data_IF_814456658184
#
_entry.id   IF_814456658184
#
_cell.length_a   1.000
_cell.length_b   1.000
_cell.length_c   1.000
_cell.angle_alpha   90.00
_cell.angle_beta   90.00
_cell.angle_gamma   90.00
#
_symmetry.space_group_name_H-M   'P 1'
#
loop_
_entity.id
_entity.type
_entity.pdbx_description
1 polymer ?
#
# COMPACT_ATOMS: atom_id res chain seq x y z
N UNK A 1 40.05 6.22 7.52
CA UNK A 1 39.05 5.63 6.14
C UNK A 1 39.51 6.94 5.63
N UNK A 2 40.01 6.51 4.24
CA UNK A 2 40.44 7.74 3.37
C UNK A 2 39.18 7.83 1.72
N UNK A 3 38.10 8.23 2.12
CA UNK A 3 37.59 8.90 0.89
C UNK A 3 38.18 8.92 -0.55
N UNK A 4 38.42 7.61 -1.11
CA UNK A 4 39.00 8.44 -2.93
C UNK A 4 37.78 9.10 -3.67
N UNK A 5 38.01 10.14 -3.83
CA UNK A 5 37.39 10.23 -5.07
C UNK A 5 37.13 10.00 -6.44
N UNK A 6 35.34 9.22 -5.94
CA UNK A 6 34.77 8.79 -7.40
C UNK A 6 34.69 9.58 -8.67
N UNK A 7 35.88 9.86 -9.19
CA UNK A 7 34.93 10.71 -10.19
C UNK A 7 34.71 10.30 -11.49
N UNK A 8 33.18 10.25 -11.24
CA UNK A 8 32.42 9.34 -12.38
C UNK A 8 32.87 10.00 -13.68
N UNK A 9 33.27 9.15 -14.63
CA UNK A 9 33.20 9.14 -16.35
C UNK A 9 31.91 10.13 -16.56
N UNK A 10 31.82 11.67 -17.26
CA UNK A 10 30.36 11.45 -17.62
C UNK A 10 29.75 11.14 -18.29
N UNK A 11 30.15 10.03 -19.00
CA UNK A 11 29.36 8.66 -19.73
C UNK A 11 29.12 7.88 -18.77
N UNK A 12 29.59 7.71 -17.52
CA UNK A 12 29.04 6.40 -16.56
C UNK A 12 28.23 7.14 -15.46
N UNK A 13 28.06 8.50 -15.68
CA UNK A 13 27.26 8.97 -14.66
C UNK A 13 25.84 9.35 -15.35
N UNK A 14 26.15 9.32 -16.59
CA UNK A 14 25.21 9.74 -17.47
C UNK A 14 24.50 8.19 -17.81
N UNK A 15 24.68 7.26 -18.14
CA UNK A 15 24.15 5.85 -18.04
C UNK A 15 23.56 5.45 -16.61
N UNK A 16 24.13 5.84 -15.53
CA UNK A 16 23.66 5.95 -14.09
C UNK A 16 22.16 6.30 -13.76
N UNK A 17 22.52 7.81 -14.80
CA UNK A 17 21.53 8.63 -14.22
C UNK A 17 19.80 8.14 -15.20
N UNK A 18 20.37 7.70 -16.48
CA UNK A 18 19.92 6.96 -17.62
C UNK A 18 19.17 5.68 -16.98
N UNK A 19 19.77 5.11 -16.08
CA UNK A 19 18.94 3.53 -16.17
C UNK A 19 17.87 4.02 -15.39
N UNK A 20 18.17 4.88 -14.02
CA UNK A 20 17.28 5.37 -12.74
C UNK A 20 15.90 6.07 -13.07
N UNK A 21 16.62 6.96 -14.49
CA UNK A 21 15.19 7.89 -14.94
C UNK A 21 14.00 7.19 -15.21
N UNK A 22 13.71 5.85 -16.30
CA UNK A 22 12.34 5.47 -16.56
C UNK A 22 11.91 4.58 -15.23
N UNK A 23 13.03 3.69 -14.64
CA UNK A 23 12.15 3.18 -13.21
C UNK A 23 11.29 3.74 -12.23
N UNK A 24 12.26 5.90 -11.91
CA UNK A 24 11.30 6.46 -11.50
C UNK A 24 10.12 7.17 -11.96
N UNK A 25 9.83 7.63 -13.26
CA UNK A 25 8.79 8.04 -13.57
C UNK A 25 7.61 6.49 -13.49
N UNK A 26 7.77 5.12 -13.29
CA UNK A 26 6.87 4.17 -13.59
C UNK A 26 6.67 3.55 -12.18
N UNK A 27 7.63 3.94 -11.11
CA UNK A 27 7.26 4.14 -9.91
C UNK A 27 6.13 4.61 -9.31
N UNK A 28 6.65 6.21 -9.50
CA UNK A 28 5.92 7.47 -9.58
C UNK A 28 3.98 7.09 -9.52
N UNK A 29 3.83 6.30 -11.08
CA UNK A 29 2.40 6.05 -11.40
C UNK A 29 1.79 4.67 -10.72
N UNK A 30 3.18 4.29 -10.50
CA UNK A 30 2.36 2.94 -9.45
C UNK A 30 2.14 3.06 -7.95
N UNK A 31 2.62 3.91 -7.42
CA UNK A 31 2.64 4.49 -6.40
C UNK A 31 1.80 5.38 -6.36
N UNK A 32 1.21 6.48 -6.76
CA UNK A 32 0.02 7.23 -6.98
C UNK A 32 -1.14 6.33 -7.28
N UNK A 33 -1.65 5.29 -7.68
CA UNK A 33 -2.58 4.55 -7.83
C UNK A 33 -2.97 3.69 -6.85
N UNK A 34 -1.29 3.19 -6.04
CA UNK A 34 -1.55 2.72 -4.77
C UNK A 34 -2.22 3.60 -4.17
N UNK A 35 -1.84 4.55 -3.74
CA UNK A 35 -2.40 5.71 -2.85
C UNK A 35 -3.79 5.90 -3.17
N UNK A 36 -4.65 6.31 -4.52
CA UNK A 36 -6.16 6.50 -4.89
C UNK A 36 -6.51 5.06 -4.24
N UNK A 37 -5.90 3.61 -4.54
CA UNK A 37 -6.89 2.84 -4.25
C UNK A 37 -6.44 2.68 -2.34
N UNK A 38 -5.59 2.86 -1.65
CA UNK A 38 -5.84 3.11 -0.15
C UNK A 38 -6.23 4.06 0.50
N UNK A 39 -6.52 5.40 -0.33
CA UNK A 39 -7.50 5.88 0.19
C UNK A 39 -9.14 5.70 -0.26
N UNK A 40 -9.63 4.60 -1.26
CA UNK A 40 -10.75 4.84 -1.28
C UNK A 40 -11.26 3.44 -0.39
N UNK A 41 -10.37 2.31 -0.03
CA UNK A 41 -10.67 1.66 1.01
C UNK A 41 -11.04 2.07 2.26
N UNK A 42 -10.02 3.16 2.78
CA UNK A 42 -10.07 4.09 3.76
C UNK A 42 -11.56 4.71 3.82
N UNK A 43 -12.02 5.00 3.35
CA UNK A 43 -13.21 5.95 3.14
C UNK A 43 -14.71 4.41 3.14
N UNK A 44 -14.16 3.56 2.33
CA UNK A 44 -15.29 2.10 2.67
C UNK A 44 -15.28 1.75 3.52
N UNK A 45 -14.07 1.57 4.62
CA UNK A 45 -14.04 1.62 6.19
C UNK A 45 -15.20 2.00 6.61
N UNK A 46 -14.69 3.41 6.64
CA UNK A 46 -15.46 4.82 7.71
C UNK A 46 -16.79 4.75 7.10
N UNK A 47 -17.18 4.90 6.03
CA UNK A 47 -18.62 4.62 5.33
C UNK A 47 -19.72 3.90 6.13
N UNK A 48 -18.67 2.46 6.22
CA UNK A 48 -19.38 1.33 6.58
C UNK A 48 -19.25 1.11 8.30
N UNK A 49 -18.49 2.10 8.48
CA UNK A 49 -18.71 2.43 10.21
C UNK A 49 -19.35 3.13 10.46
N UNK A 50 -19.53 4.39 9.93
CA UNK A 50 -20.96 5.26 9.70
C UNK A 50 -22.15 5.05 10.36
N UNK A 51 -22.51 3.91 9.65
CA UNK A 51 -23.76 2.86 9.73
C UNK A 51 -23.81 2.71 10.98
N UNK A 52 -24.35 3.59 12.21
CA UNK A 52 -24.80 3.07 13.59
C UNK A 52 -25.82 1.76 13.83
N UNK A 53 -26.42 1.12 12.91
CA UNK A 53 -26.87 0.14 13.54
C UNK A 53 -26.24 -1.26 13.22
N UNK A 54 -25.02 -1.19 12.64
CA UNK A 54 -23.76 -2.30 13.18
C UNK A 54 -22.31 -2.14 13.23
N UNK A 55 -21.95 -2.45 14.29
CA UNK A 55 -20.48 -2.38 13.84
C UNK A 55 -19.63 -3.65 12.97
N UNK A 56 -19.08 -2.81 11.82
CA UNK A 56 -18.71 -3.92 10.86
C UNK A 56 -16.88 -4.83 11.24
N UNK A 57 -17.33 -5.67 11.32
CA UNK A 57 -16.27 -6.93 11.29
C UNK A 57 -15.67 -6.68 9.85
N UNK A 58 -14.30 -6.92 9.37
CA UNK A 58 -13.30 -6.76 8.21
C UNK A 58 -12.63 -8.11 8.40
N UNK A 59 -12.25 -9.02 7.15
CA UNK A 59 -11.33 -10.10 7.23
C UNK A 59 -10.24 -9.61 6.29
N UNK A 60 -9.09 -9.16 7.53
CA UNK A 60 -7.62 -8.73 7.07
C UNK A 60 -7.31 -9.59 5.09
N UNK A 61 -7.86 -10.75 5.11
CA UNK A 61 -8.08 -11.64 3.41
C UNK A 61 -9.06 -10.83 2.82
N UNK A 62 -9.81 -10.19 3.43
CA UNK A 62 -10.67 -9.97 2.52
C UNK A 62 -10.52 -8.60 2.02
N UNK A 63 -10.17 -7.51 3.25
CA UNK A 63 -9.65 -5.86 2.75
C UNK A 63 -8.24 -6.42 2.06
N UNK A 64 -7.52 -7.18 2.15
CA UNK A 64 -6.30 -7.35 0.86
C UNK A 64 -6.46 -8.03 -0.29
N UNK A 65 -7.99 -8.86 -0.49
CA UNK A 65 -8.46 -8.94 -1.66
C UNK A 65 -9.43 -7.75 -2.34
N UNK A 66 -10.10 -7.10 -1.42
CA UNK A 66 -10.56 -5.63 -2.13
C UNK A 66 -9.70 -4.73 -2.38
N UNK A 67 -8.62 -4.52 -1.90
CA UNK A 67 -7.44 -3.43 -2.15
C UNK A 67 -7.13 -4.18 -3.50
N UNK A 68 -6.96 -5.66 -4.10
CA UNK A 68 -5.85 -6.01 -4.86
C UNK A 68 -6.93 -5.67 -6.33
N UNK A 69 -8.35 -6.21 -6.26
CA UNK A 69 -9.45 -5.77 -7.15
C UNK A 69 -9.42 -4.24 -7.31
N UNK A 70 -9.07 -3.40 -6.25
CA UNK A 70 -9.36 -2.07 -6.94
C UNK A 70 -7.87 -1.74 -7.48
N UNK A 71 -6.97 -1.81 -7.25
CA UNK A 71 -5.69 -1.78 -7.87
C UNK A 71 -5.73 -2.82 -9.49
N UNK A 72 -6.23 -3.48 -9.62
CA UNK A 72 -6.55 -4.28 -11.09
C UNK A 72 -7.63 -3.32 -11.59
N UNK A 73 -8.62 -3.00 -11.30
CA UNK A 73 -9.74 -1.43 -11.73
C UNK A 73 -9.11 -0.17 -12.01
N UNK A 74 -7.95 0.16 -11.18
CA UNK A 74 -7.15 1.20 -11.74
C UNK A 74 -5.99 0.96 -12.84
N UNK A 75 -5.78 0.05 -13.32
CA UNK A 75 -4.94 -0.74 -14.36
C UNK A 75 -3.55 -1.04 -14.11
N UNK A 76 -3.85 -1.42 -12.68
CA UNK A 76 -2.23 -2.09 -12.34
C UNK A 76 -2.53 -3.52 -11.79
N UNK A 77 -1.37 -3.98 -12.79
CA UNK A 77 -1.12 -5.53 -12.75
C UNK A 77 -0.58 -6.04 -11.63
N UNK A 78 -1.27 -6.03 -10.35
CA UNK A 78 -0.88 -6.71 -9.31
C UNK A 78 -0.31 -8.39 -9.43
N UNK A 79 0.82 -8.57 -10.12
CA UNK A 79 1.35 -9.99 -10.15
C UNK A 79 2.17 -10.44 -8.64
N UNK A 80 2.69 -9.62 -7.69
CA UNK A 80 3.15 -9.57 -6.57
C UNK A 80 1.59 -9.96 -5.80
N UNK A 81 1.85 -10.70 -4.79
CA UNK A 81 0.92 -10.95 -3.04
C UNK A 81 0.72 -9.49 -2.78
N UNK A 82 0.28 -8.99 -2.33
CA UNK A 82 -0.51 -8.15 -1.22
C UNK A 82 0.42 -8.67 -0.10
N UNK A 83 1.14 -7.72 0.34
CA UNK A 83 1.61 -7.94 1.84
C UNK A 83 0.63 -7.35 2.92
N UNK A 84 -0.31 -8.21 3.08
CA UNK A 84 -0.95 -8.43 4.02
C UNK A 84 -1.10 -7.36 5.54
N UNK A 85 0.56 -7.78 5.98
CA UNK A 85 0.81 -7.30 7.01
C UNK A 85 1.22 -5.93 7.03
N UNK A 86 1.75 -5.15 5.76
CA UNK A 86 2.27 -3.80 5.47
C UNK A 86 0.45 -3.07 5.43
N UNK A 87 -0.29 -3.52 4.55
CA UNK A 87 -1.36 -3.19 4.92
C UNK A 87 -2.38 -3.11 5.64
N UNK A 88 -1.94 -3.82 7.13
CA UNK A 88 -3.16 -3.99 8.20
C UNK A 88 -2.38 -2.63 9.00
N UNK A 89 -0.85 -2.89 9.01
CA UNK A 89 0.00 -1.48 9.48
C UNK A 89 -0.24 0.01 9.29
N UNK A 90 -0.78 -0.40 7.79
CA UNK A 90 -1.19 1.14 7.57
C UNK A 90 -2.40 1.34 7.64
N UNK A 91 -3.37 0.58 7.52
CA UNK A 91 -4.49 0.69 8.22
C UNK A 91 -4.99 1.28 9.15
N UNK A 92 -4.26 0.82 10.95
CA UNK A 92 -3.90 0.70 12.06
C UNK A 92 -3.73 2.16 12.19
N UNK A 93 -2.37 3.14 11.20
CA UNK A 93 -2.12 3.80 11.12
C UNK A 93 -3.01 5.11 11.12
N UNK A 94 -3.74 4.90 10.18
CA UNK A 94 -4.75 6.43 9.40
C UNK A 94 -5.85 5.99 10.15
N UNK A 95 -6.65 4.67 10.93
CA UNK A 95 -7.92 4.62 11.42
C UNK A 95 -7.31 4.85 12.82
N UNK A 96 -7.36 5.40 13.68
CA UNK A 96 -7.11 5.43 14.83
C UNK A 96 -7.92 4.25 15.91
N UNK A 97 -9.18 4.55 15.52
CA UNK A 97 -10.47 3.60 15.76
C UNK A 97 -10.44 2.09 15.87
N UNK A 98 -9.42 2.01 14.68
CA UNK A 98 -9.59 0.69 13.88
C UNK A 98 -8.88 -0.41 14.62
N UNK A 99 -8.95 -1.35 15.70
CA UNK A 99 -8.48 -2.56 16.12
C UNK A 99 -7.97 -3.63 15.08
N UNK A 100 -6.75 -4.39 15.50
CA UNK A 100 -6.80 -5.73 14.92
C UNK A 100 -6.46 -7.01 15.91
N UNK A 101 -7.75 -7.43 15.94
CA UNK A 101 -7.79 -9.09 16.45
C UNK A 101 -7.30 -10.12 15.76
N UNK A 102 -6.29 -10.70 16.33
CA UNK A 102 -6.26 -11.97 15.88
C UNK A 102 -7.39 -13.46 16.25
N UNK A 103 -7.52 -13.85 15.43
CA UNK A 103 -8.44 -14.98 15.93
C UNK A 103 -8.20 -15.90 15.03
N UNK A 104 -7.05 -17.23 15.66
CA UNK A 104 -6.69 -18.15 15.06
C UNK A 104 -5.44 -18.33 14.09
N UNK A 105 -6.33 -18.81 12.63
CA UNK A 105 -5.29 -18.26 11.50
C UNK A 105 -5.88 -17.23 11.03
N UNK A 106 -7.00 -16.43 11.57
CA UNK A 106 -7.48 -15.11 10.49
C UNK A 106 -7.22 -14.04 11.56
N UNK A 107 -7.15 -12.52 10.68
CA UNK A 107 -6.99 -11.49 11.80
C UNK A 107 -8.24 -10.58 11.24
N UNK A 108 -8.84 -9.83 11.85
CA UNK A 108 -10.09 -9.66 11.70
C UNK A 108 -9.85 -7.72 12.19
N UNK A 109 -10.10 -7.12 11.96
CA UNK A 109 -10.25 -5.42 12.23
C UNK A 109 -12.00 -4.91 12.24
N UNK A 110 -12.04 -4.49 13.54
CA UNK A 110 -13.00 -3.71 13.96
C UNK A 110 -12.54 -2.74 14.92
N UNK A 111 -14.00 -1.56 14.63
CA UNK A 111 -13.96 -0.10 15.01
C UNK A 111 -13.65 -0.29 16.56
N UNK A 112 -13.85 0.49 17.50
CA UNK A 112 -13.57 0.60 19.10
C UNK A 112 -13.69 1.97 19.95
#
# INVERSE_FOLDING_TARGET
MIAIEAKYHRNCLRALYNKIRPAALKDEDADRLHGIAFAELVVFMEDMHADEDNVPVFKLSDVANLYKTRLEQLGTTVTNRIHTTRLKDRLLSVLPDLRAHSQGRDTLLLFV
#
